data_IF_733681552820
#
_entry.id   IF_733681552820
#
_cell.length_a   1.000
_cell.length_b   1.000
_cell.length_c   1.000
_cell.angle_alpha   90.00
_cell.angle_beta   90.00
_cell.angle_gamma   90.00
#
_symmetry.space_group_name_H-M   'P 1'
#
loop_
_entity.id
_entity.type
_entity.pdbx_description
1 polymer ?
#
# COMPACT_ATOMS: atom_id res chain seq x y z
N UNK A 1 21.67 -3.36 -2.51
CA UNK A 1 19.83 -2.89 -3.41
C UNK A 1 18.96 -3.00 -2.64
N UNK A 2 18.17 -1.55 -2.25
CA UNK A 2 16.59 -2.24 -1.64
C UNK A 2 15.79 -2.37 -2.90
N UNK A 3 14.71 -3.66 -2.65
CA UNK A 3 14.02 -3.92 -4.10
C UNK A 3 12.33 -3.75 -3.29
N UNK A 4 11.73 -3.07 -4.40
CA UNK A 4 10.27 -2.58 -3.60
C UNK A 4 9.57 -3.10 -4.86
N UNK A 5 8.58 -4.27 -4.92
CA UNK A 5 8.12 -4.87 -4.92
C UNK A 5 7.04 -4.20 -6.08
N UNK A 6 6.27 -3.51 -7.34
CA UNK A 6 5.78 -3.03 -8.10
C UNK A 6 4.00 -3.58 -8.54
N UNK A 7 3.97 -4.71 -7.84
CA UNK A 7 3.10 -5.88 -9.21
C UNK A 7 1.97 -5.49 -8.61
N UNK A 8 1.14 -4.90 -7.64
CA UNK A 8 0.25 -4.52 -6.45
C UNK A 8 -0.11 -2.82 -6.91
N UNK A 9 -0.67 -2.80 -8.40
CA UNK A 9 -0.96 -1.24 -8.49
C UNK A 9 -2.55 -1.39 -9.65
N UNK A 10 -2.96 -0.31 -8.95
CA UNK A 10 -4.10 0.16 -9.35
C UNK A 10 -4.64 0.22 -10.46
N UNK A 11 -3.63 0.42 -12.10
CA UNK A 11 -3.97 0.34 -13.47
C UNK A 11 -3.49 -0.96 -13.79
N UNK A 12 -3.52 -1.73 -13.12
CA UNK A 12 -3.38 -3.16 -13.29
C UNK A 12 -4.59 -3.93 -13.48
N UNK A 13 -5.70 -4.43 -14.39
CA UNK A 13 -6.32 -4.84 -14.27
C UNK A 13 -7.06 -5.81 -13.55
N UNK A 14 -6.29 -6.33 -13.13
CA UNK A 14 -6.50 -7.43 -12.12
C UNK A 14 -6.38 -7.00 -10.59
N UNK A 15 -5.32 -6.53 -10.70
CA UNK A 15 -5.66 -5.29 -9.25
C UNK A 15 -7.00 -4.46 -9.14
N UNK A 16 -7.19 -3.84 -10.24
CA UNK A 16 -8.55 -3.14 -9.94
C UNK A 16 -9.88 -3.89 -9.86
N UNK A 17 -9.65 -4.65 -10.97
CA UNK A 17 -10.84 -5.85 -10.76
C UNK A 17 -11.03 -6.42 -8.85
N UNK A 18 -9.46 -6.77 -8.48
CA UNK A 18 -9.76 -7.59 -7.56
C UNK A 18 -10.63 -6.54 -6.15
N UNK A 19 -9.78 -5.11 -6.58
CA UNK A 19 -10.08 -4.10 -5.40
C UNK A 19 -11.30 -4.03 -5.42
N UNK A 20 -12.01 -3.73 -6.33
CA UNK A 20 -13.57 -3.46 -6.90
C UNK A 20 -14.55 -4.32 -6.44
N UNK A 21 -14.09 -5.90 -6.66
CA UNK A 21 -14.71 -7.05 -6.06
C UNK A 21 -14.45 -7.40 -5.16
N UNK A 22 -13.57 -6.51 -3.63
CA UNK A 22 -13.20 -7.47 -3.05
C UNK A 22 -12.76 -8.70 -2.98
N UNK A 23 -12.40 -9.20 -4.00
CA UNK A 23 -11.02 -10.28 -3.76
C UNK A 23 -9.98 -10.18 -3.51
N UNK A 24 -9.58 -10.83 -2.41
CA UNK A 24 -7.91 -10.67 -2.08
C UNK A 24 -7.16 -11.69 -2.88
N UNK A 25 -7.71 -12.84 -3.10
CA UNK A 25 -7.09 -13.85 -4.06
C UNK A 25 -6.23 -13.20 -4.91
N UNK A 26 -6.23 -12.88 -5.78
CA UNK A 26 -5.30 -12.62 -6.85
C UNK A 26 -3.91 -11.78 -6.48
N UNK A 27 -4.90 -10.73 -5.05
CA UNK A 27 -3.34 -9.66 -4.35
C UNK A 27 -2.63 -10.80 -3.45
N UNK A 28 -2.71 -11.77 -3.09
CA UNK A 28 -2.39 -12.13 -2.30
C UNK A 28 -1.63 -13.45 -3.07
N UNK A 29 -1.65 -13.90 -4.19
CA UNK A 29 -0.90 -14.43 -4.60
C UNK A 29 0.14 -13.82 -5.47
N UNK A 30 0.15 -12.65 -5.60
CA UNK A 30 0.90 -11.52 -6.82
C UNK A 30 1.88 -10.98 -5.27
N UNK A 31 1.47 -10.79 -3.89
CA UNK A 31 2.06 -10.79 -2.98
C UNK A 31 3.39 -11.62 -2.86
N UNK A 32 2.89 -13.05 -2.81
CA UNK A 32 4.01 -14.44 -2.59
C UNK A 32 4.51 -14.53 -4.04
N UNK A 33 4.37 -14.33 -4.98
CA UNK A 33 5.38 -14.15 -5.87
C UNK A 33 6.49 -13.21 -5.78
N UNK A 34 5.84 -12.07 -5.73
CA UNK A 34 7.23 -11.10 -4.93
C UNK A 34 7.68 -11.30 -4.30
N UNK A 35 7.59 -11.89 -3.07
CA UNK A 35 8.55 -12.41 -2.10
C UNK A 35 9.44 -13.72 -2.52
N UNK A 36 9.08 -14.38 -3.59
CA UNK A 36 9.85 -15.60 -4.01
C UNK A 36 10.85 -14.47 -5.15
N UNK A 37 10.67 -13.55 -5.40
CA UNK A 37 11.83 -12.77 -6.24
C UNK A 37 12.13 -12.08 -5.67
N UNK A 38 11.97 -11.99 -4.49
CA UNK A 38 13.14 -11.71 -3.05
C UNK A 38 13.00 -10.23 -2.99
N UNK A 39 11.70 -9.51 -3.25
CA UNK A 39 11.64 -8.14 -2.63
C UNK A 39 12.13 -7.95 -1.29
N UNK A 40 12.36 -6.85 -0.95
CA UNK A 40 12.09 -6.25 0.42
C UNK A 40 10.95 -5.80 0.88
N UNK A 41 10.45 -4.95 0.23
CA UNK A 41 9.36 -4.11 0.49
C UNK A 41 7.99 -4.80 -0.43
N UNK A 42 7.06 -4.64 -0.44
CA UNK A 42 5.47 -5.05 -1.39
C UNK A 42 4.84 -3.35 -1.68
N UNK A 43 4.84 -3.14 -2.80
CA UNK A 43 4.19 -1.79 -2.88
C UNK A 43 2.43 -1.89 -2.98
N UNK A 44 1.85 -1.03 -2.27
CA UNK A 44 0.91 -1.04 -2.60
C UNK A 44 0.27 -0.07 -2.95
N UNK A 45 -0.51 -0.13 -4.29
CA UNK A 45 -0.84 1.42 -4.99
C UNK A 45 -2.23 1.08 -5.58
N UNK A 46 -2.97 1.93 -4.61
CA UNK A 46 -4.70 2.39 -4.86
C UNK A 46 -4.73 3.66 -5.21
N UNK A 47 -3.89 3.66 -6.19
CA UNK A 47 -3.79 5.17 -6.90
C UNK A 47 -4.65 6.60 -5.76
N UNK A 48 -5.47 7.55 -6.58
CA UNK A 48 -6.05 8.42 -5.60
C UNK A 48 -7.44 8.30 -4.39
N UNK A 49 -7.50 7.04 -4.58
CA UNK A 49 -8.79 6.24 -4.01
C UNK A 49 -9.77 7.13 -3.51
N UNK A 50 -10.86 7.25 -4.67
CA UNK A 50 -11.71 8.32 -4.09
C UNK A 50 -12.76 8.36 -3.71
N UNK A 51 -12.84 6.31 -3.51
CA UNK A 51 -14.27 6.27 -2.61
C UNK A 51 -13.65 5.27 -1.55
N UNK A 52 -14.26 6.01 -0.52
CA UNK A 52 -13.84 5.20 0.53
C UNK A 52 -12.35 4.45 0.79
N UNK A 53 -11.51 5.65 0.43
CA UNK A 53 -9.83 5.67 1.20
C UNK A 53 -9.52 4.64 2.67
N UNK A 54 -9.78 5.22 3.41
CA UNK A 54 -9.56 4.33 4.50
C UNK A 54 -9.67 2.65 4.48
N UNK A 55 -11.16 2.33 3.73
CA UNK A 55 -11.72 1.00 3.87
C UNK A 55 -10.74 0.26 3.15
N UNK A 56 -10.64 0.96 1.99
CA UNK A 56 -9.92 -0.05 0.74
C UNK A 56 -8.38 -0.38 0.88
N UNK A 57 -8.01 1.00 1.61
CA UNK A 57 -6.31 0.66 2.52
C UNK A 57 -6.36 -0.27 3.09
N UNK A 58 -6.99 -0.28 4.50
CA UNK A 58 -6.99 -0.71 5.37
C UNK A 58 -7.52 -2.32 4.49
N UNK A 59 -7.95 -2.61 4.12
CA UNK A 59 -8.97 -4.34 3.62
C UNK A 59 -7.52 -4.48 2.77
N UNK A 60 -6.75 -3.91 2.00
CA UNK A 60 -5.58 -4.18 0.95
C UNK A 60 -4.55 -4.60 2.55
N UNK A 61 -3.84 -3.88 2.88
CA UNK A 61 -2.59 -4.04 4.19
C UNK A 61 -3.12 -5.45 4.85
N UNK A 62 -4.70 -5.64 5.43
CA UNK A 62 -5.15 -6.94 5.99
C UNK A 62 -4.53 -7.93 5.19
N UNK A 63 -5.11 -7.89 3.90
CA UNK A 63 -5.19 -8.78 3.17
C UNK A 63 -3.85 -9.88 2.77
N UNK A 64 -2.92 -8.48 2.47
CA UNK A 64 -1.49 -8.70 1.96
C UNK A 64 -0.73 -9.60 3.49
N UNK A 65 -0.90 -8.61 4.23
CA UNK A 65 -0.10 -9.14 5.71
C UNK A 65 -0.58 -10.55 6.30
N UNK A 66 -1.51 -11.08 5.36
CA UNK A 66 -2.19 -12.46 6.29
C UNK A 66 -1.04 -13.14 5.06
N UNK A 67 -0.13 -13.19 4.25
CA UNK A 67 0.16 -14.43 3.23
C UNK A 67 1.33 -13.81 3.34
N UNK A 68 2.02 -12.65 3.77
CA UNK A 68 3.75 -12.58 3.68
C UNK A 68 4.24 -11.98 4.71
N UNK A 69 4.93 -11.79 4.90
CA UNK A 69 6.07 -11.11 6.26
C UNK A 69 7.50 -10.25 6.14
N UNK A 70 6.72 -9.32 4.68
CA UNK A 70 7.73 -8.03 4.22
C UNK A 70 7.23 -7.15 4.51
N UNK A 71 7.51 -5.84 4.64
CA UNK A 71 7.07 -4.46 5.05
C UNK A 71 6.71 -4.08 4.10
N UNK A 72 5.32 -3.17 4.20
CA UNK A 72 4.54 -2.44 3.09
C UNK A 72 5.08 -1.17 2.64
N UNK A 73 5.00 -0.81 1.10
CA UNK A 73 5.68 0.63 0.91
C UNK A 73 3.50 0.73 0.63
N UNK A 74 3.17 1.87 0.97
CA UNK A 74 1.65 2.61 1.08
C UNK A 74 2.39 3.63 0.12
N UNK A 75 1.11 3.12 -1.16
CA UNK A 75 1.33 4.06 -2.28
C UNK A 75 0.19 4.74 -2.46
N UNK A 76 -0.16 5.87 -2.08
CA UNK A 76 -0.98 7.07 -2.33
C UNK A 76 -0.60 8.14 -1.85
N UNK A 77 -1.32 9.19 -3.02
CA UNK A 77 -1.41 10.26 -2.60
C UNK A 77 -2.66 10.83 -1.03
N UNK A 78 -3.72 10.39 -1.26
CA UNK A 78 -4.65 10.32 -0.20
C UNK A 78 -4.26 9.73 1.20
N UNK A 79 -4.26 11.27 2.14
CA UNK A 79 -3.81 11.01 3.25
C UNK A 79 -4.92 10.53 4.38
N UNK A 80 -6.25 10.40 4.22
CA UNK A 80 -6.79 9.11 4.84
C UNK A 80 -6.64 7.47 4.56
N UNK A 81 -6.42 7.74 3.44
CA UNK A 81 -5.57 6.27 3.11
C UNK A 81 -4.40 5.92 3.82
N UNK A 82 -3.23 6.84 3.35
CA UNK A 82 -2.12 6.78 4.12
C UNK A 82 -1.94 6.44 5.50
N UNK A 83 -2.78 6.87 6.69
CA UNK A 83 -2.99 6.88 7.77
C UNK A 83 -4.12 5.45 8.22
N UNK A 84 -5.31 5.38 7.43
CA UNK A 84 -5.32 4.08 7.81
C UNK A 84 -4.62 2.75 7.82
N UNK A 85 -3.95 2.44 6.40
CA UNK A 85 -2.88 1.84 6.35
C UNK A 85 -1.40 2.03 7.42
N UNK A 86 -0.90 2.93 7.67
CA UNK A 86 -0.27 3.34 8.61
C UNK A 86 -0.38 2.73 9.94
N UNK A 87 -1.85 3.13 10.76
CA UNK A 87 -2.22 2.51 11.61
C UNK A 87 -2.12 1.20 12.23
N UNK A 88 -2.47 0.06 10.53
CA UNK A 88 -2.37 -1.26 10.74
C UNK A 88 -1.18 -2.40 10.30
N UNK A 89 -0.18 -1.45 9.50
CA UNK A 89 1.11 -2.22 9.06
C UNK A 89 1.69 -2.85 10.74
N UNK A 90 2.11 -4.20 10.29
CA UNK A 90 2.49 -5.21 11.62
C UNK A 90 4.13 -4.40 11.43
N UNK A 91 4.89 -4.31 10.44
CA UNK A 91 6.27 -4.10 10.37
C UNK A 91 6.04 -2.63 9.81
N UNK A 92 7.18 -1.91 9.96
CA UNK A 92 8.23 -0.75 9.79
C UNK A 92 7.20 -0.11 7.97
N UNK A 93 6.18 0.48 7.73
CA UNK A 93 5.78 0.71 6.89
C UNK A 93 6.45 1.63 5.96
N UNK A 94 6.67 1.59 5.09
CA UNK A 94 7.38 3.03 4.00
C UNK A 94 6.15 4.03 3.37
N UNK A 95 6.35 5.42 3.64
CA UNK A 95 5.31 6.07 2.65
C UNK A 95 5.84 6.50 1.77
N UNK A 96 4.55 5.81 0.72
CA UNK A 96 4.85 6.47 -0.69
C UNK A 96 3.74 7.42 -1.38
N UNK A 97 3.77 8.97 -1.31
CA UNK A 97 4.98 9.31 -1.18
C UNK A 97 4.60 11.09 -0.50
N UNK A 98 5.69 11.99 -0.21
CA UNK A 98 5.30 13.61 -0.30
C UNK A 98 5.75 13.80 -1.39
N UNK A 99 5.30 14.44 -2.05
CA UNK A 99 5.85 15.62 -2.76
C UNK A 99 6.82 16.83 -2.44
N UNK A 100 7.50 17.81 -3.34
CA UNK A 100 8.37 18.52 -2.80
C UNK A 100 7.12 19.84 -2.38
N UNK A 101 5.52 19.39 -2.64
CA UNK A 101 5.16 21.08 -2.53
C UNK A 101 4.41 20.96 -0.74
N UNK A 102 4.46 22.45 -0.71
CA UNK A 102 3.89 22.75 1.02
C UNK A 102 2.48 21.63 1.71
N UNK A 103 1.83 21.94 0.79
CA UNK A 103 0.84 21.35 1.22
C UNK A 103 0.42 19.32 1.37
N UNK A 104 1.42 18.78 0.33
CA UNK A 104 2.07 17.87 0.76
C UNK A 104 2.89 17.61 1.75
N UNK A 105 3.69 17.87 2.00
CA UNK A 105 4.55 18.24 3.57
C UNK A 105 3.71 18.16 4.44
N UNK A 106 3.12 19.08 4.79
CA UNK A 106 2.41 19.35 5.61
C UNK A 106 1.48 18.31 6.37
N UNK A 107 0.82 17.84 5.28
CA UNK A 107 0.10 16.47 5.22
C UNK A 107 0.77 15.02 5.83
N UNK A 108 1.99 14.68 4.79
CA UNK A 108 2.48 13.37 4.97
C UNK A 108 3.38 13.14 6.17
N UNK A 109 4.44 14.57 6.03
CA UNK A 109 5.72 13.91 7.28
C UNK A 109 4.87 13.96 8.19
N UNK A 110 3.95 14.79 8.82
CA UNK A 110 3.74 14.45 10.33
C UNK A 110 3.38 12.65 10.51
N UNK A 111 2.71 12.22 9.85
CA UNK A 111 2.35 11.04 9.45
C UNK A 111 3.57 10.29 9.51
N UNK A 112 4.41 10.42 8.55
CA UNK A 112 6.06 9.86 8.89
C UNK A 112 6.74 9.77 10.63
N UNK A 113 6.42 10.68 11.09
CA UNK A 113 7.10 10.91 12.10
C UNK A 113 6.16 10.26 13.39
N UNK A 114 4.65 10.09 12.84
CA UNK A 114 3.97 9.19 14.42
C UNK A 114 3.57 7.84 14.38
N UNK A 115 4.56 7.08 13.09
CA UNK A 115 4.16 5.93 12.44
C UNK A 115 5.52 5.32 12.19
#
# INVERSE_FOLDING_TARGET
MILIGENIQILSKVVSEALSGRNASPLQELAKEQVKAGVHWIDLNIGPARKNPAEVMSWLVNNIQEVVDLPLALDTTNTVAMEAGLAICRQKPLINSASGTQESKEKMLPLAQKY
#
